data_IF_161949207526
#
_entry.id   IF_161949207526
#
_cell.length_a   1.000
_cell.length_b   1.000
_cell.length_c   1.000
_cell.angle_alpha   90.00
_cell.angle_beta   90.00
_cell.angle_gamma   90.00
#
_symmetry.space_group_name_H-M   'P 1'
#
loop_
_entity.id
_entity.type
_entity.pdbx_description
1 polymer ?
#
# COMPACT_ATOMS: atom_id res chain seq x y z
N UNK A 1 4.88 -4.34 15.85
CA UNK A 1 3.49 -4.85 14.88
C UNK A 1 3.62 -5.29 13.72
N UNK A 2 2.70 -6.05 12.95
CA UNK A 2 2.76 -6.57 12.26
C UNK A 2 1.75 -6.24 11.21
N UNK A 3 1.47 -5.71 9.61
CA UNK A 3 1.20 -4.65 8.96
C UNK A 3 1.08 -5.74 7.69
N UNK A 4 -0.77 -5.78 7.13
CA UNK A 4 -0.88 -6.66 5.53
C UNK A 4 -0.22 -5.45 4.69
N UNK A 5 -0.02 -5.91 3.57
CA UNK A 5 0.25 -5.59 2.50
C UNK A 5 -0.19 -5.24 1.19
N UNK A 6 -0.72 -4.39 0.39
CA UNK A 6 -1.14 -4.31 -0.67
C UNK A 6 -0.25 -3.30 -1.52
N UNK A 7 0.04 -4.26 -3.12
CA UNK A 7 0.79 -3.19 -3.67
C UNK A 7 -0.33 -2.81 -4.89
N UNK A 8 -0.05 -1.48 -5.11
CA UNK A 8 -0.93 -0.90 -6.50
C UNK A 8 -0.23 -0.49 -7.48
N UNK A 9 -0.51 -1.26 -8.63
CA UNK A 9 0.68 -0.48 -9.82
C UNK A 9 0.22 0.47 -10.28
N UNK A 10 0.17 1.64 -10.25
CA UNK A 10 -0.44 3.00 -10.63
C UNK A 10 0.74 4.02 -10.57
N UNK A 11 1.25 4.81 -11.33
CA UNK A 11 2.05 5.89 -11.17
C UNK A 11 1.14 7.46 -10.82
N UNK A 12 0.11 7.01 -10.91
CA UNK A 12 -1.58 8.52 -10.73
C UNK A 12 -1.29 8.34 -9.24
N UNK A 13 -1.37 9.29 -8.69
CA UNK A 13 -2.11 9.54 -7.50
C UNK A 13 -3.54 10.24 -7.76
N UNK A 14 -4.33 10.30 -8.50
CA UNK A 14 -5.50 10.98 -8.71
C UNK A 14 -5.98 9.24 -8.43
N UNK A 15 -5.50 8.53 -9.09
CA UNK A 15 -6.51 7.29 -9.51
C UNK A 15 -5.71 6.36 -8.73
N UNK A 16 -4.74 6.37 -7.74
CA UNK A 16 -4.93 5.57 -6.42
C UNK A 16 -5.68 6.31 -5.25
N UNK A 17 -5.28 7.82 -5.29
CA UNK A 17 -6.79 8.18 -4.06
C UNK A 17 -8.04 7.65 -4.84
N UNK A 18 -8.72 7.78 -5.80
CA UNK A 18 -9.87 7.51 -6.22
C UNK A 18 -10.27 5.72 -5.98
N UNK A 19 -9.44 5.17 -6.26
CA UNK A 19 -9.27 3.63 -5.78
C UNK A 19 -9.30 3.07 -4.36
N UNK A 20 -8.72 3.93 -3.63
CA UNK A 20 -8.13 3.70 -2.38
C UNK A 20 -9.29 3.07 -1.05
N UNK A 21 -10.69 3.71 -1.78
CA UNK A 21 -11.69 2.93 -0.58
C UNK A 21 -11.88 1.58 -1.16
N UNK A 22 -11.43 1.46 -2.02
CA UNK A 22 -11.93 -0.30 -2.29
C UNK A 22 -10.24 -1.13 -1.69
N UNK A 23 -9.81 -0.52 -1.63
CA UNK A 23 -8.69 -1.39 -1.00
C UNK A 23 -8.89 -1.90 0.53
N UNK A 24 -9.03 -1.24 1.11
CA UNK A 24 -9.75 -0.83 2.43
C UNK A 24 -10.46 -2.44 3.16
N UNK A 25 -11.48 -2.59 1.36
CA UNK A 25 -12.18 -4.40 1.74
C UNK A 25 -11.31 -5.04 1.38
N UNK A 26 -10.30 -4.69 0.35
CA UNK A 26 -9.84 -6.25 -0.39
C UNK A 26 -8.78 -7.17 0.43
N UNK A 27 -9.01 -8.31 0.34
CA UNK A 27 -7.82 -8.78 0.94
C UNK A 27 -7.09 -9.50 0.14
N UNK A 28 -6.20 -10.13 0.17
CA UNK A 28 -4.75 -10.49 -1.28
C UNK A 28 -3.99 -10.95 -0.38
N UNK A 29 -3.96 -12.70 -0.50
CA UNK A 29 -2.72 -13.23 0.26
C UNK A 29 -1.53 -13.16 -0.71
N UNK A 30 -0.33 -13.36 -0.14
CA UNK A 30 1.23 -12.83 -0.47
C UNK A 30 1.24 -13.37 -2.18
N UNK A 31 1.61 -13.07 -3.31
CA UNK A 31 1.55 -13.12 -4.74
C UNK A 31 0.34 -13.32 -5.30
N UNK A 32 -0.95 -13.10 -4.86
CA UNK A 32 -2.07 -13.04 -5.21
C UNK A 32 -2.49 -11.93 -5.79
N UNK A 33 -2.76 -11.97 -7.03
CA UNK A 33 -2.90 -10.52 -8.25
C UNK A 33 -4.31 -10.08 -8.41
N UNK A 34 -5.35 -9.09 -8.52
CA UNK A 34 -6.68 -8.81 -9.03
C UNK A 34 -6.36 -7.85 -9.65
N UNK A 35 -7.53 -6.86 -10.40
CA UNK A 35 -7.93 -6.25 -10.97
C UNK A 35 -8.59 -5.15 -10.12
N UNK A 36 -8.21 -4.10 -9.82
CA UNK A 36 -9.43 -3.10 -9.50
C UNK A 36 -9.41 -1.50 -10.12
N UNK A 37 -10.60 -1.79 -10.71
CA UNK A 37 -11.15 -0.53 -11.94
C UNK A 37 -10.16 0.33 -12.70
N UNK A 38 -9.58 -1.75 -13.53
CA UNK A 38 -8.42 -1.30 -14.70
C UNK A 38 -6.71 -1.20 -14.04
N UNK A 39 -6.71 -1.16 -12.35
CA UNK A 39 -5.41 -1.04 -11.94
C UNK A 39 -5.30 -2.45 -11.28
N UNK A 40 -4.14 -2.95 -11.60
CA UNK A 40 -3.66 -3.92 -10.81
C UNK A 40 -3.27 -4.20 -9.66
N UNK A 41 -3.72 -4.95 -8.66
CA UNK A 41 -3.25 -5.32 -7.51
C UNK A 41 -2.88 -6.26 -7.05
N UNK A 42 -1.80 -6.52 -5.96
CA UNK A 42 -1.33 -7.59 -5.42
C UNK A 42 -1.35 -7.90 -4.01
N UNK A 43 -0.88 -8.73 -3.45
CA UNK A 43 -1.28 -9.15 -2.05
C UNK A 43 0.79 -9.06 -1.56
N UNK A 44 1.34 -8.07 -1.05
CA UNK A 44 2.52 -7.85 -0.38
C UNK A 44 2.72 -8.66 0.61
N UNK A 45 2.18 -9.58 1.22
CA UNK A 45 2.44 -9.86 2.10
C UNK A 45 2.00 -9.66 3.84
N UNK A 46 3.04 -9.52 4.73
CA UNK A 46 2.96 -8.95 6.15
C UNK A 46 4.68 -8.10 6.16
N UNK A 47 4.94 -7.41 6.67
CA UNK A 47 5.86 -6.55 7.11
C UNK A 47 5.76 -6.22 8.65
N UNK A 48 6.74 -6.03 8.93
CA UNK A 48 6.55 -5.51 10.66
C UNK A 48 7.40 -3.79 10.72
N UNK A 49 7.68 -3.13 11.50
CA UNK A 49 7.56 -1.55 12.19
C UNK A 49 8.60 -1.07 11.33
N UNK A 50 9.69 -2.25 11.76
CA UNK A 50 11.25 -2.01 11.35
C UNK A 50 11.50 -1.50 9.45
N UNK A 51 10.44 -2.53 8.93
CA UNK A 51 10.09 -2.12 7.50
C UNK A 51 10.06 -0.53 7.07
N UNK A 52 8.95 -0.06 8.01
CA UNK A 52 8.30 1.08 7.71
C UNK A 52 9.59 2.12 8.11
N UNK A 53 10.53 2.14 9.53
CA UNK A 53 11.50 2.79 9.45
C UNK A 53 12.43 2.50 8.72
N UNK A 54 12.69 2.21 7.80
CA UNK A 54 13.64 1.47 6.73
C UNK A 54 13.56 2.42 5.33
N UNK A 55 12.04 2.22 5.30
CA UNK A 55 11.06 3.12 4.01
C UNK A 55 11.18 4.54 4.11
N UNK A 56 10.93 5.17 5.68
CA UNK A 56 10.59 6.58 6.35
C UNK A 56 12.36 7.60 5.94
N UNK A 57 13.39 6.47 5.66
CA UNK A 57 14.79 7.40 5.67
C UNK A 57 15.22 7.49 4.08
N UNK A 58 14.18 6.93 3.43
CA UNK A 58 14.73 6.65 2.05
C UNK A 58 14.20 7.82 0.94
N UNK A 59 15.14 8.45 0.31
CA UNK A 59 15.05 9.68 -0.55
C UNK A 59 13.65 9.88 -2.04
N UNK A 60 13.22 8.48 -2.14
CA UNK A 60 12.86 8.04 -3.49
C UNK A 60 11.67 7.75 -2.65
N UNK A 61 11.29 7.49 -1.35
CA UNK A 61 9.93 7.37 -0.79
C UNK A 61 8.75 8.12 -0.55
N UNK A 62 7.95 8.80 -1.10
CA UNK A 62 6.91 8.81 0.15
C UNK A 62 6.08 8.56 0.65
N UNK A 63 5.86 9.00 2.09
CA UNK A 63 5.14 8.44 3.27
C UNK A 63 4.23 9.16 3.83
N UNK A 64 2.58 8.80 3.45
CA UNK A 64 1.78 9.25 3.68
C UNK A 64 0.80 8.13 5.25
N UNK A 65 0.35 9.33 5.96
CA UNK A 65 -0.35 8.42 6.90
C UNK A 65 -1.60 9.13 6.67
N UNK A 66 -2.69 8.24 6.93
CA UNK A 66 -3.85 7.99 6.82
C UNK A 66 -4.59 8.14 8.44
N UNK A 67 -5.23 8.94 8.48
CA UNK A 67 -5.44 9.32 10.48
C UNK A 67 -6.29 8.34 10.76
N UNK A 68 -7.43 8.13 10.04
CA UNK A 68 -8.22 6.96 9.83
C UNK A 68 -7.50 5.37 10.15
N UNK A 69 -7.85 4.69 10.89
CA UNK A 69 -7.46 3.14 10.52
C UNK A 69 -5.87 3.18 10.93
N UNK A 70 -4.92 4.36 11.25
CA UNK A 70 -3.83 3.83 11.25
C UNK A 70 -2.65 3.64 9.95
N UNK A 71 -3.50 3.52 8.77
CA UNK A 71 -3.07 3.22 7.94
C UNK A 71 -1.84 3.60 6.96
N UNK A 72 -0.71 3.30 6.72
CA UNK A 72 0.65 3.84 6.05
C UNK A 72 0.37 3.37 4.38
N UNK A 73 0.66 4.77 3.94
CA UNK A 73 0.94 4.73 2.77
C UNK A 73 2.21 5.03 1.65
N UNK A 74 2.96 4.14 1.16
CA UNK A 74 4.34 4.02 0.27
C UNK A 74 4.27 4.50 -0.98
N UNK A 75 4.52 5.78 -1.43
CA UNK A 75 5.03 6.05 -3.01
C UNK A 75 6.36 5.81 -3.35
N UNK A 76 6.65 4.79 -4.45
CA UNK A 76 8.07 4.16 -4.24
C UNK A 76 8.03 3.42 -6.07
N UNK A 77 9.04 3.48 -6.64
CA UNK A 77 9.15 2.55 -7.34
C UNK A 77 8.26 2.45 -8.69
N UNK A 78 7.44 3.63 -8.73
CA UNK A 78 6.22 3.90 -9.63
C UNK A 78 5.04 2.86 -9.42
N UNK A 79 4.60 2.59 -8.07
CA UNK A 79 3.45 2.20 -7.33
C UNK A 79 3.54 2.30 -5.97
N UNK A 80 2.27 2.31 -5.51
CA UNK A 80 1.97 2.25 -3.91
C UNK A 80 2.29 1.34 -3.59
N UNK A 81 2.40 1.41 -2.08
CA UNK A 81 1.87 0.00 -1.05
C UNK A 81 1.19 0.62 -0.03
N UNK A 82 0.23 -0.26 0.26
CA UNK A 82 -0.81 0.75 1.38
C UNK A 82 -0.88 -0.69 2.11
N UNK A 83 -0.27 -0.26 3.35
CA UNK A 83 0.15 -0.80 4.89
C UNK A 83 -1.43 -1.06 5.66
N UNK A 84 -1.64 -1.83 5.95
CA UNK A 84 -3.03 -1.75 7.05
C UNK A 84 -2.77 -2.78 8.16
N UNK A 85 -2.45 -1.79 9.36
CA UNK A 85 -2.19 -2.75 10.86
C UNK A 85 -2.88 -3.85 10.95
N UNK A 86 -2.66 -4.66 11.50
CA UNK A 86 -3.76 -5.99 12.47
C UNK A 86 -4.34 -5.23 13.29
#
# INVERSE_FOLDING_TARGET
>A
MTMNVLKVFTQNIEVFSDLYHLLENLSLTEGQETEVEGVKVSGGGQVDEEYLDTMRVKLDVAVLKVKPGNVTILQHSGMFEVLFPE
#
